data_IF_668285313815
#
_entry.id   IF_668285313815
#
_cell.length_a   1.000
_cell.length_b   1.000
_cell.length_c   1.000
_cell.angle_alpha   90.00
_cell.angle_beta   90.00
_cell.angle_gamma   90.00
#
_symmetry.space_group_name_H-M   'P 1'
#
loop_
_entity.id
_entity.type
_entity.pdbx_description
1 polymer ?
#
# COMPACT_ATOMS: atom_id res chain seq x y z
N UNK A 1 -5.48 25.67 -9.26
CA UNK A 1 -6.40 25.04 -10.60
C UNK A 1 -8.19 25.04 -9.97
N UNK A 2 -8.85 25.61 -11.12
CA UNK A 2 -10.55 26.19 -10.33
C UNK A 2 -11.33 24.67 -9.86
N UNK A 3 -11.95 24.56 -8.72
CA UNK A 3 -12.61 23.99 -8.24
C UNK A 3 -13.65 23.00 -8.98
N UNK A 4 -13.18 21.74 -9.38
CA UNK A 4 -13.82 20.82 -10.13
C UNK A 4 -15.41 21.11 -10.03
N UNK A 5 -16.34 21.47 -11.68
CA UNK A 5 -17.37 21.50 -11.78
C UNK A 5 -18.05 20.76 -11.16
N UNK A 6 -19.64 21.14 -10.61
CA UNK A 6 -20.53 20.14 -9.71
C UNK A 6 -20.10 18.66 -10.22
N UNK A 7 -20.88 18.98 -11.45
CA UNK A 7 -21.10 17.74 -12.13
C UNK A 7 -19.90 16.60 -12.76
N UNK A 8 -19.14 17.68 -12.96
CA UNK A 8 -17.64 16.53 -13.07
C UNK A 8 -17.32 15.69 -11.49
N UNK A 9 -17.46 16.72 -10.46
CA UNK A 9 -17.19 15.86 -9.04
C UNK A 9 -18.26 14.94 -8.52
N UNK A 10 -19.04 14.84 -9.23
CA UNK A 10 -20.21 14.30 -8.73
C UNK A 10 -19.98 12.53 -9.52
N UNK A 11 -19.74 12.62 -11.07
CA UNK A 11 -19.34 11.32 -11.75
C UNK A 11 -18.31 10.75 -11.66
N UNK A 12 -16.66 12.16 -10.65
CA UNK A 12 -15.87 10.97 -9.67
C UNK A 12 -15.95 10.36 -9.16
N UNK A 13 -17.14 11.06 -7.92
CA UNK A 13 -17.66 10.11 -6.77
C UNK A 13 -17.83 8.68 -7.29
N UNK A 14 -19.35 9.31 -7.91
CA UNK A 14 -19.79 7.32 -8.30
C UNK A 14 -18.68 6.72 -9.27
N UNK A 15 -17.88 7.27 -10.02
CA UNK A 15 -16.14 5.98 -10.45
C UNK A 15 -15.68 5.80 -8.66
N UNK A 16 -15.32 6.48 -8.02
CA UNK A 16 -14.84 5.87 -6.92
C UNK A 16 -15.68 4.67 -6.04
N UNK A 17 -16.71 5.07 -6.13
CA UNK A 17 -17.81 4.08 -5.73
C UNK A 17 -17.72 2.98 -5.95
N UNK A 18 -18.15 2.85 -7.73
CA UNK A 18 -18.03 1.58 -8.58
C UNK A 18 -16.64 1.09 -8.94
N UNK A 19 -15.25 1.95 -7.71
CA UNK A 19 -14.65 0.99 -7.98
C UNK A 19 -14.32 -0.31 -7.38
N UNK A 20 -13.98 -1.49 -8.81
CA UNK A 20 -13.31 -2.58 -8.21
C UNK A 20 -12.22 -2.94 -7.65
N UNK A 21 -12.71 -3.43 -6.22
CA UNK A 21 -11.32 -3.42 -5.44
C UNK A 21 -10.71 -4.65 -4.82
N UNK A 22 -11.99 -6.00 -5.32
CA UNK A 22 -11.63 -7.05 -5.26
C UNK A 22 -10.32 -7.94 -5.42
N UNK A 23 -9.44 -7.41 -6.16
CA UNK A 23 -8.06 -8.35 -6.04
C UNK A 23 -7.21 -7.67 -5.09
N UNK A 24 -7.76 -6.29 -4.84
CA UNK A 24 -6.46 -5.51 -3.79
C UNK A 24 -7.13 -6.66 -2.31
N UNK A 25 -8.72 -6.67 -1.82
CA UNK A 25 -9.15 -6.80 -0.66
C UNK A 25 -8.90 -8.77 -0.67
N UNK A 26 -8.46 -9.93 -1.72
CA UNK A 26 -8.11 -10.66 -1.91
C UNK A 26 -6.99 -10.65 -1.19
N UNK A 27 -5.97 -9.69 -2.22
CA UNK A 27 -3.97 -9.69 -1.67
C UNK A 27 -3.98 -9.53 -0.06
N UNK A 28 -4.52 -8.42 0.36
CA UNK A 28 -4.95 -8.06 1.60
C UNK A 28 -5.35 -9.07 2.57
N UNK A 29 -5.93 -10.38 2.71
CA UNK A 29 -6.47 -11.53 2.93
C UNK A 29 -5.47 -12.71 3.15
N UNK A 30 -4.49 -12.46 2.19
CA UNK A 30 -3.46 -13.59 1.81
C UNK A 30 -2.09 -13.51 3.49
N UNK A 31 -1.94 -14.91 3.96
CA UNK A 31 -1.23 -15.19 4.93
C UNK A 31 0.25 -14.91 4.08
N UNK A 32 0.70 -15.80 3.19
CA UNK A 32 1.96 -15.39 2.82
C UNK A 32 2.84 -13.92 2.23
N UNK A 33 2.00 -13.47 1.76
CA UNK A 33 2.26 -12.12 0.56
C UNK A 33 1.19 -10.85 1.03
N UNK A 34 0.18 -10.91 1.70
CA UNK A 34 -0.59 -9.82 2.06
C UNK A 34 -0.24 -9.46 3.59
N UNK A 35 -1.54 -9.05 3.97
CA UNK A 35 -1.93 -8.64 5.14
C UNK A 35 -2.55 -9.56 6.56
N UNK A 36 -3.21 -10.30 5.82
CA UNK A 36 -3.40 -11.56 6.75
C UNK A 36 -4.38 -11.29 7.15
N UNK A 37 -5.32 -10.28 6.82
CA UNK A 37 -6.89 -9.62 7.01
C UNK A 37 -8.00 -10.69 6.91
N UNK A 38 -8.85 -10.58 8.10
CA UNK A 38 -9.89 -11.42 7.63
C UNK A 38 -10.59 -10.62 6.47
N UNK A 39 -11.59 -11.24 5.51
CA UNK A 39 -12.13 -10.51 4.76
C UNK A 39 -13.45 -9.10 5.19
N UNK A 40 -13.62 -9.17 6.18
CA UNK A 40 -14.51 -8.47 7.07
C UNK A 40 -13.78 -7.04 7.28
N UNK A 41 -12.53 -7.19 7.96
CA UNK A 41 -11.67 -5.94 7.67
C UNK A 41 -10.94 -5.47 6.47
N UNK A 42 -10.76 -6.15 5.34
CA UNK A 42 -10.81 -5.98 4.13
C UNK A 42 -11.38 -4.91 3.76
N UNK A 43 -12.85 -5.45 3.10
CA UNK A 43 -13.96 -4.54 2.69
C UNK A 43 -14.08 -2.88 4.09
N UNK A 44 -13.91 -2.91 5.37
CA UNK A 44 -13.77 -1.82 5.83
C UNK A 44 -12.61 -0.86 5.72
N UNK A 45 -11.48 -1.62 5.41
CA UNK A 45 -10.62 -1.03 4.99
C UNK A 45 -10.81 0.16 3.23
N UNK A 46 -11.23 -1.03 2.77
CA UNK A 46 -11.46 -0.73 1.11
C UNK A 46 -12.59 0.48 1.26
N UNK A 47 -13.22 0.05 1.54
CA UNK A 47 -14.27 1.39 1.87
C UNK A 47 -13.62 2.14 3.24
N UNK A 48 -12.62 2.66 3.43
CA UNK A 48 -11.97 3.96 4.10
C UNK A 48 -11.17 4.23 3.31
N UNK A 49 -10.32 3.45 2.49
CA UNK A 49 -9.68 4.16 1.19
C UNK A 49 -10.69 4.72 -0.36
N UNK A 50 -11.78 4.00 -0.23
CA UNK A 50 -12.39 4.74 -1.12
C UNK A 50 -12.69 6.14 -0.72
N UNK A 51 -13.14 6.17 0.28
CA UNK A 51 -13.33 7.37 1.28
C UNK A 51 -12.45 8.40 0.96
N UNK A 52 -10.62 8.22 1.28
CA UNK A 52 -9.65 8.55 0.93
C UNK A 52 -9.76 9.45 -0.47
N UNK A 53 -9.61 8.01 -1.58
CA UNK A 53 -10.04 8.61 -2.33
C UNK A 53 -11.05 10.06 -2.52
N UNK A 54 -12.12 10.07 -2.50
CA UNK A 54 -13.26 11.19 -2.25
C UNK A 54 -12.80 12.27 -1.58
N UNK A 55 -11.46 12.62 -0.64
CA UNK A 55 -11.58 13.50 -0.09
C UNK A 55 -9.78 14.01 -0.97
N UNK A 56 -9.12 13.63 -2.22
CA UNK A 56 -8.23 13.91 -3.13
C UNK A 56 -9.08 14.72 -3.95
N UNK A 57 -10.53 13.94 -4.52
CA UNK A 57 -10.84 14.38 -5.56
C UNK A 57 -11.90 15.66 -5.18
N UNK A 58 -12.48 16.14 -3.74
CA UNK A 58 -12.76 17.03 -3.42
C UNK A 58 -11.83 18.02 -3.13
N UNK A 59 -10.58 18.11 -2.24
CA UNK A 59 -9.76 18.87 -1.78
C UNK A 59 -8.62 18.61 -2.89
N UNK A 60 -8.26 19.15 -4.11
CA UNK A 60 -6.90 18.67 -4.91
C UNK A 60 -5.60 19.29 -4.72
N UNK A 61 -6.29 20.03 -3.84
CA UNK A 61 -4.86 21.51 -3.35
C UNK A 61 -4.43 21.19 -2.58
N UNK A 62 -4.77 20.09 -1.65
CA UNK A 62 -4.29 19.47 -0.24
C UNK A 62 -3.46 18.64 -0.41
N UNK A 63 -2.57 18.38 0.97
CA UNK A 63 -1.96 17.07 1.56
C UNK A 63 -2.53 16.44 2.25
N UNK A 64 -2.99 15.68 1.65
CA UNK A 64 -3.42 14.22 2.35
C UNK A 64 -2.95 12.94 3.08
N UNK A 65 -2.89 12.87 4.17
CA UNK A 65 -2.02 11.45 4.83
C UNK A 65 -3.23 11.04 5.53
N UNK A 66 -3.42 9.12 4.63
CA UNK A 66 -4.10 8.21 5.74
C UNK A 66 -3.21 8.08 6.86
N UNK A 67 -4.49 7.16 7.51
CA UNK A 67 -3.90 6.00 7.92
C UNK A 67 -2.90 5.19 7.81
N UNK A 68 -2.45 4.16 8.94
CA UNK A 68 -1.53 2.97 8.23
C UNK A 68 -2.29 2.29 7.43
N UNK A 69 -3.35 1.74 7.68
CA UNK A 69 -4.18 0.81 7.15
C UNK A 69 -4.54 0.86 5.60
N UNK A 70 -5.22 2.04 5.72
CA UNK A 70 -5.69 2.86 4.14
C UNK A 70 -4.31 3.10 3.29
N UNK A 71 -2.80 3.19 3.62
CA UNK A 71 -2.27 3.16 3.67
C UNK A 71 -1.23 1.68 2.46
N UNK A 72 -1.32 1.08 3.49
CA UNK A 72 -1.38 -0.07 3.05
C UNK A 72 -2.30 -0.84 2.27
N UNK A 73 -3.13 -0.61 2.40
CA UNK A 73 -4.16 -0.72 0.97
C UNK A 73 -3.84 -0.19 -0.31
N UNK A 74 -3.94 1.24 -0.54
CA UNK A 74 -2.91 1.90 -1.14
C UNK A 74 -2.26 1.68 -2.13
N UNK A 75 -0.97 0.66 -1.48
CA UNK A 75 0.31 0.24 -1.93
C UNK A 75 0.00 -1.07 -2.57
N UNK A 76 -0.66 -1.81 -2.02
CA UNK A 76 -1.77 -2.80 -2.33
C UNK A 76 -2.04 -2.52 -3.64
N UNK A 77 -2.77 -1.96 -4.03
CA UNK A 77 -3.54 -1.19 -5.25
C UNK A 77 -2.35 -0.66 -5.90
N UNK A 78 -1.31 0.48 -5.94
CA UNK A 78 -0.10 0.64 -6.78
C UNK A 78 0.69 -0.32 -7.54
N UNK A 79 0.68 -1.26 -6.30
CA UNK A 79 1.80 -2.82 -6.81
C UNK A 79 0.91 -3.51 -8.52
N UNK A 80 -0.04 -3.31 -8.49
CA UNK A 80 -1.17 -3.46 -9.80
C UNK A 80 -1.31 -2.68 -10.48
N UNK A 81 0.22 -1.97 -11.19
CA UNK A 81 0.19 -0.64 -11.83
C UNK A 81 -0.58 -0.58 -12.92
N UNK A 82 -1.02 -1.56 -13.84
CA UNK A 82 -2.15 -1.35 -14.61
C UNK A 82 -3.66 -0.76 -13.95
N UNK A 83 -4.00 -1.78 -13.06
CA UNK A 83 -5.22 -1.43 -12.60
C UNK A 83 -5.38 -0.52 -12.22
N UNK A 84 -3.82 0.11 -11.41
CA UNK A 84 -4.03 1.88 -10.49
C UNK A 84 -3.57 2.82 -11.57
N UNK A 85 -3.30 2.58 -12.69
CA UNK A 85 -3.37 3.18 -14.02
C UNK A 85 -4.46 3.70 -14.11
N UNK A 86 -5.53 2.72 -14.19
CA UNK A 86 -6.27 2.73 -15.24
C UNK A 86 -7.33 3.28 -14.60
N UNK A 87 -7.44 2.53 -13.11
CA UNK A 87 -8.46 3.10 -11.86
C UNK A 87 -8.38 4.84 -11.99
N UNK A 88 -7.27 5.73 -12.00
CA UNK A 88 -6.91 6.71 -11.77
C UNK A 88 -6.94 7.73 -12.69
N UNK A 89 -7.41 7.03 -14.04
CA UNK A 89 -7.80 7.87 -15.61
C UNK A 89 -8.85 7.95 -15.13
N UNK A 90 -9.47 6.89 -14.69
CA UNK A 90 -11.44 6.75 -14.70
C UNK A 90 -11.95 7.64 -13.85
N UNK A 91 -11.20 7.84 -12.37
CA UNK A 91 -11.52 9.07 -11.35
C UNK A 91 -11.14 10.36 -11.55
N UNK A 92 -10.09 10.24 -11.64
CA UNK A 92 -9.26 11.79 -11.61
C UNK A 92 -9.23 12.58 -12.88
N UNK A 93 -8.81 11.70 -13.90
CA UNK A 93 -8.36 12.10 -15.25
C UNK A 93 -6.67 11.94 -15.21
N UNK A 94 -5.70 11.75 -13.96
CA UNK A 94 -4.49 11.67 -13.77
C UNK A 94 -4.59 10.52 -13.25
N UNK A 95 -3.27 10.47 -13.39
CA UNK A 95 -2.51 9.50 -12.23
C UNK A 95 -1.95 10.03 -10.83
N UNK A 96 -3.21 9.53 -9.90
CA UNK A 96 -2.50 10.20 -8.39
C UNK A 96 -1.30 9.58 -7.91
N UNK A 97 -0.36 10.38 -7.55
CA UNK A 97 1.03 9.96 -7.38
C UNK A 97 1.20 9.77 -5.49
N UNK A 98 1.70 8.93 -5.00
CA UNK A 98 2.06 8.35 -3.64
C UNK A 98 3.74 8.90 -3.61
N UNK A 99 3.62 9.67 -2.70
CA UNK A 99 5.15 10.11 -2.45
C UNK A 99 5.59 9.29 -0.92
N UNK A 100 6.28 8.31 -0.61
CA UNK A 100 6.33 7.39 0.71
C UNK A 100 7.24 8.08 1.28
N UNK A 101 8.58 8.55 0.67
CA UNK A 101 9.09 9.34 1.50
C UNK A 101 8.44 10.73 2.85
N UNK A 102 7.31 11.01 2.47
CA UNK A 102 6.73 12.33 3.33
C UNK A 102 6.92 12.05 5.13
N UNK A 103 7.26 13.07 5.59
CA UNK A 103 8.04 12.81 6.93
C UNK A 103 8.85 12.23 7.16
N UNK A 104 9.70 11.71 6.49
CA UNK A 104 10.83 11.44 6.72
C UNK A 104 12.55 12.38 6.60
N UNK A 105 11.90 13.00 5.64
CA UNK A 105 13.37 14.45 5.65
C UNK A 105 13.55 15.35 6.94
N UNK A 106 13.79 14.68 7.94
CA UNK A 106 14.08 16.12 9.21
C UNK A 106 12.57 16.01 9.61
N UNK A 107 12.88 17.05 10.94
CA UNK A 107 11.49 17.40 11.72
C UNK A 107 10.53 18.32 11.03
N UNK A 108 11.22 19.00 10.16
CA UNK A 108 10.15 20.25 9.42
C UNK A 108 9.15 18.93 8.44
N UNK A 109 9.79 17.98 7.71
CA UNK A 109 8.76 17.41 6.98
C UNK A 109 7.62 16.25 7.90
N UNK A 110 8.64 16.02 9.08
CA UNK A 110 8.26 14.71 10.38
C UNK A 110 6.21 15.80 10.12
N UNK A 111 6.60 17.57 10.91
CA UNK A 111 5.46 17.92 11.07
C UNK A 111 4.89 18.45 10.04
N UNK A 112 5.15 18.61 8.74
CA UNK A 112 4.37 18.48 7.93
C UNK A 112 3.33 16.93 7.76
N UNK A 113 4.03 15.97 7.69
CA UNK A 113 3.22 14.87 8.09
C UNK A 113 1.97 14.81 8.59
N UNK A 114 2.47 15.50 10.11
CA UNK A 114 1.34 15.35 11.15
C UNK A 114 0.59 16.33 10.57
N UNK A 115 0.10 17.43 10.27
CA UNK A 115 -0.67 18.39 10.12
C UNK A 115 -1.54 17.88 8.97
N UNK A 116 -0.62 17.11 8.04
CA UNK A 116 -1.58 16.58 6.57
C UNK A 116 -2.36 15.82 7.10
N UNK A 117 -1.81 14.83 8.28
CA UNK A 117 -2.36 13.79 9.06
C UNK A 117 -3.92 14.45 9.72
N UNK A 118 -3.72 15.14 10.35
CA UNK A 118 -5.00 16.02 11.36
C UNK A 118 -5.71 16.80 11.02
N UNK A 119 -5.07 17.34 9.43
CA UNK A 119 -5.98 17.98 8.27
C UNK A 119 -7.11 16.32 7.56
N UNK A 120 -6.55 15.54 7.53
CA UNK A 120 -7.60 14.59 6.42
C UNK A 120 -8.01 13.81 7.56
N UNK A 121 -8.40 13.99 8.72
CA UNK A 121 -9.37 13.39 9.94
C UNK A 121 -10.35 14.70 10.21
N UNK A 122 -9.84 15.71 9.99
CA UNK A 122 -10.67 16.81 10.20
C UNK A 122 -11.93 16.57 8.87
N UNK A 123 -10.98 16.51 7.66
CA UNK A 123 -12.10 16.15 6.11
C UNK A 123 -12.64 15.11 6.43
N UNK A 124 -12.36 14.29 6.84
CA UNK A 124 -12.84 12.90 7.25
C UNK A 124 -13.94 12.50 8.10
N UNK A 125 -13.73 12.96 9.19
CA UNK A 125 -14.72 13.41 9.98
C UNK A 125 -16.00 14.41 9.11
N UNK A 126 -15.91 15.58 8.60
CA UNK A 126 -16.54 16.80 7.85
C UNK A 126 -17.57 15.74 7.15
N UNK A 127 -16.78 15.02 6.50
CA UNK A 127 -17.33 14.86 5.05
C UNK A 127 -18.66 12.94 5.22
N UNK A 128 -17.61 12.55 6.55
CA UNK A 128 -18.35 10.84 6.96
C UNK A 128 -18.88 10.82 7.93
N UNK A 129 -18.86 11.72 8.91
CA UNK A 129 -18.61 11.53 10.61
C UNK A 129 -20.55 11.75 10.74
N UNK A 130 -21.54 12.03 10.29
CA UNK A 130 -23.31 12.39 10.32
C UNK A 130 -23.47 11.18 9.86
N UNK A 131 -22.84 10.18 9.19
CA UNK A 131 -23.60 8.97 8.50
C UNK A 131 -23.69 7.89 9.40
N UNK A 132 -24.80 8.03 10.26
CA UNK A 132 -25.19 7.46 10.91
C UNK A 132 -24.94 5.81 11.04
N UNK A 133 -24.34 5.03 11.95
CA UNK A 133 -24.12 3.96 12.33
C UNK A 133 -22.92 3.28 11.70
N UNK A 134 -22.67 3.18 10.29
CA UNK A 134 -21.80 2.32 9.38
C UNK A 134 -20.31 2.58 10.28
N UNK A 135 -19.95 1.28 10.92
CA UNK A 135 -18.93 0.65 11.80
C UNK A 135 -17.80 0.87 10.47
N UNK A 136 -17.48 1.84 10.00
CA UNK A 136 -16.02 2.14 8.83
C UNK A 136 -15.97 3.28 9.99
N UNK A 137 -15.16 2.94 11.12
CA UNK A 137 -14.54 4.13 11.95
C UNK A 137 -12.66 4.51 11.31
N UNK A 138 -12.79 5.38 10.99
CA UNK A 138 -11.24 5.52 10.48
C UNK A 138 -10.33 5.33 12.34
N UNK A 139 -10.21 4.02 11.78
CA UNK A 139 -9.15 2.98 12.80
C UNK A 139 -8.28 3.46 13.46
N UNK A 140 -7.78 4.36 14.21
CA UNK A 140 -7.01 4.83 14.93
C UNK A 140 -6.92 5.10 16.52
N UNK A 141 -8.56 4.90 16.91
CA UNK A 141 -8.78 5.14 18.34
C UNK A 141 -7.82 4.29 19.27
N UNK A 142 -7.52 2.88 19.21
CA UNK A 142 -6.94 2.21 20.00
C UNK A 142 -5.42 2.17 19.99
N UNK A 143 -4.31 2.66 19.03
CA UNK A 143 -3.07 2.70 19.00
C UNK A 143 -2.72 4.11 18.87
N UNK A 144 -3.28 4.99 19.99
CA UNK A 144 -2.74 6.20 20.23
C UNK A 144 -1.18 5.83 20.69
N UNK A 145 -0.03 5.60 19.99
CA UNK A 145 1.28 5.67 20.23
C UNK A 145 1.83 5.99 18.90
N UNK A 146 1.90 7.24 18.77
CA UNK A 146 1.98 7.88 17.12
C UNK A 146 3.12 7.07 16.39
N UNK A 147 2.72 6.59 15.09
CA UNK A 147 3.68 6.90 14.18
C UNK A 147 2.65 6.74 12.77
N UNK A 148 3.11 8.27 12.16
CA UNK A 148 1.90 8.02 11.08
C UNK A 148 2.91 7.35 9.92
N UNK A 149 1.97 6.76 8.84
CA UNK A 149 2.40 5.59 8.11
C UNK A 149 3.35 5.81 7.78
N UNK A 150 4.53 4.43 8.68
CA UNK A 150 5.59 4.10 8.78
C UNK A 150 5.99 3.02 7.33
N UNK A 151 6.22 3.91 5.70
CA UNK A 151 6.30 3.07 4.70
C UNK A 151 7.35 2.33 4.43
N UNK A 152 8.29 2.76 5.63
CA UNK A 152 9.79 1.40 5.69
C UNK A 152 9.84 0.51 6.41
N UNK A 153 8.51 -0.09 6.92
CA UNK A 153 8.80 -1.09 7.75
C UNK A 153 8.35 -2.35 7.00
N UNK A 154 9.26 -3.21 5.97
CA UNK A 154 9.07 -4.63 5.78
C UNK A 154 8.77 -5.37 7.02
N UNK A 155 7.55 -5.96 6.89
CA UNK A 155 7.37 -7.41 7.84
C UNK A 155 7.99 -8.30 7.66
N UNK A 156 8.97 -8.23 8.60
CA UNK A 156 9.77 -10.02 8.29
C UNK A 156 9.03 -10.87 7.52
N UNK A 157 8.98 -10.77 5.96
CA UNK A 157 8.55 -12.22 5.54
C UNK A 157 9.59 -13.02 5.60
N UNK A 158 8.92 -14.51 6.23
CA UNK A 158 9.82 -15.42 6.54
C UNK A 158 9.84 -16.00 4.95
N UNK A 159 11.66 -15.58 4.58
CA UNK A 159 12.03 -16.44 3.58
C UNK A 159 11.20 -15.82 2.18
N UNK A 160 11.05 -14.57 2.15
CA UNK A 160 10.68 -14.23 0.61
C UNK A 160 11.94 -14.42 -0.47
N UNK A 161 12.05 -15.26 -1.25
CA UNK A 161 13.65 -15.51 -2.19
C UNK A 161 13.37 -14.55 -3.19
N UNK A 162 14.27 -13.90 -2.79
CA UNK A 162 14.59 -12.95 -4.25
C UNK A 162 15.40 -13.39 -5.44
N UNK A 163 15.02 -13.47 -6.43
CA UNK A 163 15.84 -13.89 -7.69
C UNK A 163 16.56 -12.74 -7.94
N UNK A 164 18.10 -13.28 -7.12
CA UNK A 164 18.58 -12.19 -7.23
C UNK A 164 19.97 -12.49 -6.76
N UNK A 165 20.85 -12.83 -6.60
CA UNK A 165 22.20 -13.02 -5.53
C UNK A 165 22.09 -14.03 -4.24
N UNK A 166 23.22 -14.69 -4.27
CA UNK A 166 23.30 -15.87 -3.33
C UNK A 166 23.69 -14.97 -2.29
N UNK A 167 22.93 -15.31 -0.98
CA UNK A 167 22.87 -14.67 0.00
C UNK A 167 23.36 -15.74 1.17
N UNK A 168 24.71 -15.76 1.73
CA UNK A 168 24.86 -16.96 2.81
C UNK A 168 23.80 -16.71 4.19
N UNK A 169 23.10 -17.68 4.11
CA UNK A 169 23.25 -17.34 5.62
C UNK A 169 23.68 -17.86 6.99
N UNK A 170 24.04 -16.33 7.54
CA UNK A 170 24.47 -16.70 8.90
C UNK A 170 24.17 -16.16 10.33
N UNK A 171 23.79 -17.25 11.18
CA UNK A 171 23.12 -16.31 12.47
C UNK A 171 24.17 -15.59 13.43
N UNK A 172 23.60 -14.49 14.25
CA UNK A 172 24.05 -14.19 15.41
C UNK A 172 25.70 -13.79 15.71
N UNK A 173 25.25 -11.88 15.72
CA UNK A 173 26.33 -11.44 17.05
C UNK A 173 27.40 -11.72 17.34
N UNK A 174 28.20 -10.83 17.31
CA UNK A 174 29.35 -10.29 18.52
C UNK A 174 30.71 -10.34 18.28
N UNK A 175 31.51 -9.29 17.74
CA UNK A 175 33.26 -8.65 17.96
C UNK A 175 34.19 -10.20 18.22
N UNK A 176 35.25 -10.20 17.23
CA UNK A 176 36.64 -10.92 17.82
C UNK A 176 37.52 -11.22 16.52
N UNK A 177 38.65 -10.96 16.30
CA UNK A 177 39.63 -11.24 15.05
C UNK A 177 40.45 -12.04 15.00
N UNK A 178 40.69 -12.35 13.63
CA UNK A 178 42.03 -13.27 13.30
C UNK A 178 41.30 -14.17 12.37
N UNK A 179 41.50 -14.19 11.17
CA UNK A 179 41.49 -15.45 9.63
C UNK A 179 42.94 -16.54 10.03
N UNK A 180 42.44 -17.62 9.58
CA UNK A 180 43.08 -17.59 8.18
C UNK A 180 42.67 -19.39 7.49
N UNK A 181 43.10 -18.54 5.83
CA UNK A 181 43.16 -19.95 4.88
C UNK A 181 42.29 -20.99 4.76
N UNK A 182 41.84 -21.46 3.62
CA UNK A 182 41.19 -22.64 3.24
C UNK A 182 41.91 -23.93 2.86
N UNK A 183 41.81 -24.96 2.03
CA UNK A 183 40.22 -25.45 1.22
C UNK A 183 39.76 -26.22 1.59
N UNK A 184 38.37 -26.88 0.72
CA UNK A 184 38.24 -28.44 -0.28
C UNK A 184 36.60 -28.17 -0.57
N UNK A 185 36.72 -28.66 -1.98
CA UNK A 185 35.53 -29.12 -2.69
C UNK A 185 34.85 -30.07 -1.97
N UNK A 186 33.47 -30.45 -2.45
CA UNK A 186 33.11 -31.73 -2.26
C UNK A 186 31.44 -31.62 -3.44
N UNK A 187 31.75 -32.54 -4.38
CA UNK A 187 30.09 -32.70 -4.90
C UNK A 187 29.29 -33.87 -4.44
N UNK A 188 27.96 -33.31 -4.50
CA UNK A 188 27.18 -34.56 -4.33
C UNK A 188 25.30 -34.56 -4.61
N UNK A 189 24.81 -34.37 -5.52
CA UNK A 189 23.56 -34.62 -5.54
C UNK A 189 22.32 -34.46 -5.29
N UNK A 190 21.72 -33.74 -5.93
CA UNK A 190 20.12 -33.97 -6.16
C UNK A 190 19.36 -34.72 -4.62
N UNK A 191 18.17 -33.36 -4.59
CA UNK A 191 16.92 -33.42 -3.66
C UNK A 191 15.72 -33.39 -4.59
N UNK A 192 15.08 -33.49 -4.54
CA UNK A 192 13.55 -32.66 -5.50
C UNK A 192 13.16 -31.44 -4.91
N UNK A 193 13.49 -30.38 -5.77
CA UNK A 193 13.09 -29.19 -5.33
C UNK A 193 11.85 -29.05 -5.78
N UNK A 194 10.73 -29.20 -4.91
CA UNK A 194 9.29 -28.64 -5.09
C UNK A 194 9.25 -27.47 -5.30
N UNK A 195 9.25 -26.75 -6.50
CA UNK A 195 9.32 -25.40 -7.16
C UNK A 195 8.13 -25.03 -6.50
N UNK A 196 7.70 -24.29 -5.59
CA UNK A 196 6.72 -23.46 -5.52
C UNK A 196 6.75 -21.47 -6.14
N UNK A 197 6.46 -21.88 -7.84
CA UNK A 197 6.81 -20.91 -8.76
C UNK A 197 5.91 -19.59 -7.82
N UNK A 198 6.80 -18.86 -7.72
CA UNK A 198 6.60 -17.46 -7.32
C UNK A 198 5.63 -16.49 -8.70
N UNK A 199 4.66 -15.92 -8.92
CA UNK A 199 3.77 -15.25 -9.54
C UNK A 199 3.62 -14.06 -10.24
N UNK A 200 4.75 -13.31 -10.86
CA UNK A 200 4.15 -11.88 -11.25
C UNK A 200 3.65 -12.32 -12.84
N UNK A 201 2.99 -11.83 -13.67
CA UNK A 201 2.59 -12.35 -14.85
C UNK A 201 2.55 -11.26 -15.67
N UNK A 202 2.92 -11.12 -17.11
CA UNK A 202 2.40 -9.89 -17.30
C UNK A 202 1.39 -10.15 -18.72
N UNK A 203 0.21 -9.57 -18.75
CA UNK A 203 -0.99 -9.76 -19.23
C UNK A 203 -0.56 -9.42 -20.78
N UNK A 204 -0.58 -10.07 -21.72
CA UNK A 204 0.23 -9.97 -22.76
C UNK A 204 -1.48 -9.74 -24.07
N UNK A 205 -2.39 -9.02 -23.83
CA UNK A 205 -3.50 -8.41 -24.20
C UNK A 205 -2.91 -7.90 -25.76
N UNK A 206 -2.12 -8.53 -27.04
CA UNK A 206 -1.94 -8.12 -28.04
C UNK A 206 -3.00 -7.08 -28.35
N UNK A 207 -2.25 -5.86 -28.51
CA UNK A 207 -3.04 -4.55 -29.49
C UNK A 207 -2.88 -5.26 -31.00
N UNK A 208 -4.07 -5.96 -31.66
CA UNK A 208 -4.47 -5.75 -32.61
C UNK A 208 -4.10 -4.42 -33.36
N UNK A 209 -3.27 -3.56 -33.71
CA UNK A 209 -3.40 -2.94 -34.66
C UNK A 209 -3.93 -3.30 -36.11
N UNK A 210 -5.29 -3.16 -36.61
CA UNK A 210 -5.41 -2.81 -37.59
C UNK A 210 -6.73 -2.45 -38.54
#
# INVERSE_FOLDING_TARGET
MTALNPQLLAQTLSAIDALDLTPIKFKATRQEDGYGWTPEHAERIALAYKRYLTLHAKYPDLMLAPDQEVDHFWHLHILDTRKYAADCEAIFGYFLHHYPYFGLRGEEDAMALQSAFEMTQSLYAREFGDAAGGQATWCGAESAQGLAAWCGAERQAKQAAWCGADAPQQNAAWCGADAPRSPAAWCGADGPKTMHAAWCGVDTQAARAT
#
